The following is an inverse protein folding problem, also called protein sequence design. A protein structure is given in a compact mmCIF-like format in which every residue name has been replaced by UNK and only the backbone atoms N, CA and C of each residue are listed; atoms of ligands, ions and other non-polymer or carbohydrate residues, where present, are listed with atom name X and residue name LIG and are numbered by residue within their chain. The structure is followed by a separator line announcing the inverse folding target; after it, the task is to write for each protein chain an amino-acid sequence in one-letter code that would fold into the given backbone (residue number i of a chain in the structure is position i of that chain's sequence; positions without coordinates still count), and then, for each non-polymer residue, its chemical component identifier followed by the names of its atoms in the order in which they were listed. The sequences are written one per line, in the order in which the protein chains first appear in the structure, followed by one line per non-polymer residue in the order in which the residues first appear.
data_IF_562684714820
#
_entry.id   IF_562684714820
#
_cell.length_a   1.000
_cell.length_b   1.000
_cell.length_c   1.000
_cell.angle_alpha   90.00
_cell.angle_beta   90.00
_cell.angle_gamma   90.00
#
_symmetry.space_group_name_H-M   'P 1'
#
loop_
_entity.id
_entity.type
_entity.pdbx_description
1 polymer ?
#
# COMPACT_ATOMS: atom_id res chain seq x y z
N UNK A 1 -21.34 13.97 22.16
CA UNK A 1 -20.64 14.52 20.73
C UNK A 1 -19.82 13.54 20.64
N UNK A 2 -20.20 11.91 20.06
CA UNK A 2 -19.03 11.58 18.79
C UNK A 2 -18.34 12.51 17.85
N UNK A 3 -17.04 12.63 18.27
CA UNK A 3 -16.05 12.66 17.48
C UNK A 3 -16.03 11.75 16.49
N UNK A 4 -16.41 11.82 15.07
CA UNK A 4 -16.34 11.29 14.07
C UNK A 4 -14.66 10.89 13.81
N UNK A 5 -14.00 10.25 14.65
CA UNK A 5 -12.28 9.73 13.95
C UNK A 5 -12.33 9.63 13.03
N UNK A 6 -11.78 10.32 11.99
CA UNK A 6 -11.69 10.15 10.39
C UNK A 6 -10.52 8.78 10.53
N UNK A 7 -10.93 7.77 10.17
CA UNK A 7 -10.30 6.48 9.29
C UNK A 7 -10.01 6.41 8.42
N UNK A 8 -8.78 6.56 8.11
CA UNK A 8 -8.22 6.55 6.37
C UNK A 8 -8.56 5.21 5.97
N UNK A 9 -9.15 5.22 4.57
CA UNK A 9 -9.01 3.52 3.73
C UNK A 9 -7.80 3.37 3.33
N UNK A 10 -6.97 2.78 3.86
CA UNK A 10 -5.91 2.14 3.08
C UNK A 10 -5.54 0.41 2.37
N UNK A 11 -5.37 0.65 1.30
CA UNK A 11 -4.99 -0.69 0.17
C UNK A 11 -3.45 -0.66 0.15
N UNK A 12 -3.53 -2.20 0.88
CA UNK A 12 -2.06 -2.70 1.06
C UNK A 12 -1.83 -3.86 -0.14
N UNK A 13 -1.50 -3.73 -1.22
CA UNK A 13 -0.53 -4.90 -2.37
C UNK A 13 0.47 -5.56 -1.84
N UNK A 14 0.23 -7.05 -1.34
CA UNK A 14 0.93 -7.45 -0.66
C UNK A 14 1.33 -8.65 -1.65
N UNK A 15 2.91 -9.14 -2.26
CA UNK A 15 3.54 -10.13 -3.03
C UNK A 15 3.00 -11.21 -2.13
N UNK A 16 2.81 -12.71 -2.83
CA UNK A 16 2.09 -13.79 -2.32
C UNK A 16 3.31 -14.27 -1.45
N UNK A 17 4.62 -14.46 -2.05
CA UNK A 17 6.25 -15.38 -1.41
C UNK A 17 6.51 -14.91 -0.14
N UNK A 18 6.43 -13.55 0.07
CA UNK A 18 7.55 -12.44 0.86
C UNK A 18 6.29 -11.82 1.40
N UNK A 19 6.27 -10.50 1.22
CA UNK A 19 4.65 -9.71 2.16
C UNK A 19 4.15 -10.11 2.85
N UNK A 20 3.37 -11.32 1.68
CA UNK A 20 1.81 -11.55 2.04
C UNK A 20 2.09 -12.31 3.52
N UNK A 21 3.27 -13.54 2.89
CA UNK A 21 3.91 -14.27 4.45
C UNK A 21 4.11 -13.44 5.82
N UNK A 22 4.69 -12.36 5.41
CA UNK A 22 4.70 -11.36 6.58
C UNK A 22 3.76 -11.04 7.10
N UNK A 23 3.05 -10.75 6.65
CA UNK A 23 1.67 -10.21 7.28
C UNK A 23 1.02 -11.40 7.69
N UNK A 24 0.98 -12.59 7.20
CA UNK A 24 0.61 -13.63 7.63
C UNK A 24 1.15 -14.10 9.30
N UNK A 25 2.86 -13.77 9.12
CA UNK A 25 3.16 -13.74 10.47
C UNK A 25 2.78 -13.08 11.38
N UNK A 26 3.05 -11.82 10.92
CA UNK A 26 2.31 -10.91 11.85
C UNK A 26 1.20 -10.93 13.02
N UNK A 27 0.15 -11.82 12.15
CA UNK A 27 -1.33 -12.10 12.45
C UNK A 27 -0.92 -13.05 13.38
N UNK A 28 -0.34 -14.77 12.92
CA UNK A 28 0.05 -15.61 13.86
C UNK A 28 0.97 -15.07 15.34
N UNK A 29 1.89 -14.05 15.51
CA UNK A 29 2.36 -13.51 16.45
C UNK A 29 1.80 -12.27 17.36
N UNK A 30 0.27 -12.58 16.69
CA UNK A 30 -0.43 -11.06 17.33
C UNK A 30 0.04 -10.14 17.64
N UNK A 31 0.66 -9.26 16.21
CA UNK A 31 1.52 -7.83 16.13
C UNK A 31 0.19 -7.45 15.76
N UNK A 32 -0.23 -6.43 16.22
CA UNK A 32 -1.40 -5.31 15.59
C UNK A 32 -1.08 -4.48 15.08
N UNK A 33 -1.92 -4.23 13.89
CA UNK A 33 -2.16 -3.07 13.34
C UNK A 33 -3.43 -3.05 12.74
N UNK A 34 -3.41 -1.35 12.42
CA UNK A 34 -4.67 -1.23 11.88
C UNK A 34 -5.68 -1.98 11.28
N UNK A 35 -7.32 -1.66 11.48
CA UNK A 35 -7.81 -2.43 10.47
C UNK A 35 -8.56 -2.17 9.31
N UNK A 36 -8.30 -0.86 9.38
CA UNK A 36 -8.22 0.29 7.97
C UNK A 36 -7.33 0.15 6.89
N UNK A 37 -6.66 -0.66 7.00
CA UNK A 37 -5.70 -1.48 5.94
C UNK A 37 -6.32 -2.75 5.78
N UNK A 38 -6.23 -2.76 4.04
CA UNK A 38 -7.02 -3.81 3.36
C UNK A 38 -6.20 -4.07 2.86
N UNK A 39 -5.68 -5.70 2.69
CA UNK A 39 -4.88 -6.55 2.08
C UNK A 39 -5.04 -6.96 0.84
N UNK A 40 -4.76 -6.41 -0.36
CA UNK A 40 -4.92 -7.75 -1.58
C UNK A 40 -3.63 -8.14 -2.24
N UNK A 41 -3.67 -9.62 -1.87
CA UNK A 41 -2.26 -10.69 -2.07
C UNK A 41 -2.61 -10.46 -3.60
N UNK A 42 -1.10 -10.45 -4.11
CA UNK A 42 -0.80 -10.39 -5.72
C UNK A 42 0.06 -11.26 -5.99
N UNK A 43 0.47 -11.73 -7.05
CA UNK A 43 1.22 -13.22 -7.16
C UNK A 43 2.58 -12.84 -6.84
N UNK A 44 2.91 -11.29 -7.81
CA UNK A 44 4.33 -10.55 -7.28
C UNK A 44 3.82 -9.27 -7.51
N UNK A 45 5.08 -8.51 -6.76
CA UNK A 45 4.45 -6.75 -7.02
C UNK A 45 4.86 -6.28 -8.52
N UNK A 46 5.48 -6.65 -9.19
CA UNK A 46 5.44 -6.22 -10.61
C UNK A 46 4.40 -6.37 -11.14
N UNK A 47 3.34 -7.08 -11.17
CA UNK A 47 2.00 -7.52 -11.46
C UNK A 47 1.15 -6.47 -11.33
N UNK A 48 1.36 -5.58 -9.98
CA UNK A 48 0.46 -4.53 -9.82
C UNK A 48 0.93 -3.03 -11.18
N UNK A 49 -0.25 -3.29 -11.57
CA UNK A 49 0.04 -2.11 -12.84
C UNK A 49 -0.61 -1.05 -11.81
N UNK A 50 0.09 0.44 -12.27
CA UNK A 50 0.28 2.00 -11.86
C UNK A 50 -1.21 2.12 -11.98
N UNK A 51 -2.47 2.26 -12.41
CA UNK A 51 -3.53 2.03 -12.93
C UNK A 51 -4.63 1.55 -11.89
N UNK A 52 -3.64 0.28 -11.02
CA UNK A 52 -4.44 0.06 -10.09
C UNK A 52 -4.59 0.47 -8.74
N UNK A 53 -3.31 1.03 -8.64
CA UNK A 53 -2.86 2.16 -7.51
C UNK A 53 -3.83 3.99 -7.88
N UNK A 54 -3.89 3.94 -8.70
CA UNK A 54 -5.00 5.23 -9.29
C UNK A 54 -6.08 4.65 -9.25
N UNK A 55 -6.59 3.38 -9.62
CA UNK A 55 -8.07 3.08 -9.57
C UNK A 55 -8.34 3.01 -7.89
N UNK A 56 -7.55 2.55 -7.03
CA UNK A 56 -7.89 2.60 -5.59
C UNK A 56 -8.40 4.00 -5.18
N UNK A 57 -7.29 5.18 -5.46
CA UNK A 57 -7.58 6.33 -4.98
C UNK A 57 -8.66 6.92 -5.99
N UNK A 58 -8.81 6.67 -7.08
CA UNK A 58 -10.45 6.68 -7.27
C UNK A 58 -11.42 6.43 -6.75
N UNK A 59 -10.96 5.24 -6.49
CA UNK A 59 -12.56 4.24 -5.85
C UNK A 59 -12.42 4.33 -4.19
N UNK A 60 -11.60 5.83 -3.67
CA UNK A 60 -11.29 6.67 -2.36
C UNK A 60 -10.37 6.13 -1.37
N UNK A 61 -9.84 5.64 -1.55
CA UNK A 61 -8.78 4.72 -0.96
C UNK A 61 -7.93 6.12 -0.70
N UNK A 62 -7.63 6.63 0.69
CA UNK A 62 -6.67 8.02 1.02
C UNK A 62 -5.21 7.36 0.93
N UNK A 63 -4.85 6.21 1.35
CA UNK A 63 -3.38 5.85 1.22
C UNK A 63 -3.38 3.96 0.04
N UNK A 64 -2.16 4.01 -0.73
CA UNK A 64 -2.09 2.79 -1.20
C UNK A 64 -0.60 2.44 -0.63
N UNK A 65 -0.04 1.32 -0.29
CA UNK A 65 1.06 0.92 0.02
C UNK A 65 1.31 -0.60 -0.45
N UNK A 66 2.62 -0.55 -1.13
CA UNK A 66 2.89 -1.91 -2.35
C UNK A 66 4.06 -2.40 -1.25
N UNK A 67 4.00 -3.86 -1.15
CA UNK A 67 4.84 -4.31 -0.53
C UNK A 67 5.47 -5.44 -1.50
N UNK A 68 6.75 -5.85 -1.43
CA UNK A 68 7.30 -6.70 -2.46
C UNK A 68 8.61 -7.81 -1.63
N UNK A 69 8.75 -8.36 -2.56
CA UNK A 69 10.21 -9.06 -1.96
C UNK A 69 11.28 -7.92 -1.85
N UNK A 70 12.58 -8.08 -0.57
CA UNK A 70 13.72 -7.68 -0.89
C UNK A 70 14.66 -7.49 -2.27
N UNK A 71 14.56 -6.47 -3.18
CA UNK A 71 15.95 -6.80 -4.07
C UNK A 71 16.49 -7.65 -3.98
N UNK A 72 16.49 -8.54 -5.60
CA UNK A 72 17.46 -9.85 -5.20
C UNK A 72 16.44 -10.61 -4.65
N UNK A 73 16.03 -10.68 -3.68
CA UNK A 73 15.02 -12.18 -3.46
C UNK A 73 13.67 -12.54 -3.82
N UNK A 74 13.43 -11.80 -5.15
CA UNK A 74 11.69 -12.35 -5.84
C UNK A 74 11.76 -13.24 -6.21
N UNK A 75 10.97 -14.48 -5.78
CA UNK A 75 10.90 -15.61 -6.73
C UNK A 75 10.40 -15.61 -7.87
N UNK A 76 10.41 -14.62 -8.71
CA UNK A 76 10.32 -14.70 -9.89
C UNK A 76 11.83 -13.60 -10.15
N UNK A 77 12.43 -13.82 -9.88
CA UNK A 77 13.93 -13.29 -10.32
C UNK A 77 13.98 -11.63 -10.43
N UNK A 78 13.46 -11.01 -10.91
CA UNK A 78 13.50 -9.76 -11.18
C UNK A 78 12.39 -8.82 -11.22
N UNK A 79 11.61 -9.38 -10.60
CA UNK A 79 9.75 -8.76 -10.43
C UNK A 79 9.55 -7.72 -9.72
N UNK A 80 10.93 -7.62 -8.86
CA UNK A 80 10.30 -6.56 -8.05
C UNK A 80 11.95 -5.31 -8.41
N UNK A 81 12.49 -5.63 -9.18
CA UNK A 81 12.97 -4.29 -10.30
C UNK A 81 12.42 -3.79 -10.97
N UNK A 82 11.23 -4.55 -11.95
CA UNK A 82 10.62 -3.90 -12.40
C UNK A 82 9.34 -2.64 -11.77
N UNK A 83 8.96 -2.94 -10.63
CA UNK A 83 8.25 -2.81 -9.64
C UNK A 83 8.74 -1.27 -9.26
N UNK A 84 10.31 -1.44 -8.95
CA UNK A 84 10.72 -0.38 -8.58
C UNK A 84 10.81 0.88 -9.54
N UNK A 85 11.13 0.37 -10.62
CA UNK A 85 10.98 1.09 -12.06
C UNK A 85 9.53 1.73 -12.26
N UNK A 86 8.69 1.28 -12.05
CA UNK A 86 6.95 1.73 -12.27
C UNK A 86 6.61 2.25 -11.53
N UNK A 87 7.31 2.42 -10.47
CA UNK A 87 6.96 3.22 -9.08
C UNK A 87 7.53 4.49 -9.14
N UNK A 88 8.41 4.61 -9.58
CA UNK A 88 8.99 6.08 -9.76
C UNK A 88 8.46 6.65 -10.94
N UNK A 89 7.94 5.93 -11.71
CA UNK A 89 7.26 6.89 -12.88
C UNK A 89 5.76 7.38 -12.60
N UNK A 90 5.27 6.47 -11.27
CA UNK A 90 3.98 6.65 -10.89
C UNK A 90 4.02 7.43 -10.19
N UNK A 91 5.31 7.83 -8.98
CA UNK A 91 5.41 9.00 -8.24
C UNK A 91 5.14 10.10 -9.50
N UNK A 92 5.92 10.67 -9.80
CA UNK A 92 5.70 11.57 -11.01
C UNK A 92 4.45 11.45 -11.58
N UNK A 93 3.75 10.81 -11.92
CA UNK A 93 1.87 11.01 -12.41
C UNK A 93 1.45 11.40 -11.19
N UNK A 94 1.56 11.01 -9.96
CA UNK A 94 0.93 11.42 -8.68
C UNK A 94 0.69 12.99 -8.09
N UNK A 95 2.25 13.23 -8.68
CA UNK A 95 2.61 14.65 -8.92
C UNK A 95 1.61 15.65 -9.87
N UNK A 96 1.89 15.28 -10.93
CA UNK A 96 0.80 15.68 -11.73
C UNK A 96 -0.43 15.82 -10.84
N UNK A 97 -1.42 14.95 -10.94
CA UNK A 97 -2.25 15.05 -10.84
C UNK A 97 -2.61 15.93 -8.93
N UNK A 98 -2.10 15.91 -8.68
CA UNK A 98 -2.07 16.55 -7.52
C UNK A 98 -2.56 15.85 -6.21
N UNK A 99 -1.96 14.19 -5.92
CA UNK A 99 -1.99 13.59 -5.25
C UNK A 99 -0.72 13.63 -4.21
N UNK A 100 -0.63 14.20 -3.11
CA UNK A 100 0.55 13.93 -2.19
C UNK A 100 0.98 12.45 -2.49
N UNK A 101 2.51 12.53 -2.88
CA UNK A 101 3.40 11.27 -2.79
C UNK A 101 3.26 10.48 -1.66
N UNK A 102 3.43 10.93 -0.49
CA UNK A 102 3.04 10.42 0.78
C UNK A 102 1.92 9.75 1.14
N UNK A 103 0.75 9.21 0.32
CA UNK A 103 -0.45 8.60 0.29
C UNK A 103 0.44 7.55 -0.65
N UNK A 104 1.34 7.34 -1.13
CA UNK A 104 1.63 6.02 -1.83
C UNK A 104 3.03 5.81 -1.32
N UNK A 105 3.23 4.56 -0.83
CA UNK A 105 4.75 3.74 -0.01
C UNK A 105 4.82 2.60 -0.94
N UNK A 106 5.92 2.32 -1.06
CA UNK A 106 6.84 0.62 -1.36
C UNK A 106 7.98 0.39 -0.17
N UNK A 107 7.21 -0.42 0.27
CA UNK A 107 8.28 -1.31 0.88
C UNK A 107 8.62 -2.27 0.95
N UNK A 108 9.56 -2.93 1.41
CA UNK A 108 10.49 -4.64 0.81
C UNK A 108 10.22 -5.43 2.21
N UNK A 109 9.50 -6.63 2.12
CA UNK A 109 9.21 -6.89 3.73
C UNK A 109 9.52 -8.30 3.15
N UNK A 110 9.88 -9.13 4.19
CA UNK A 110 10.41 -10.48 3.52
C UNK A 110 9.66 -11.53 4.04
N UNK A 111 9.02 -13.29 4.20
CA UNK A 111 8.36 -13.95 5.08
C UNK A 111 8.45 -14.06 6.17
N UNK A 112 9.61 -13.25 6.83
CA UNK A 112 10.45 -13.52 8.51
C UNK A 112 10.36 -12.44 8.79
N UNK A 113 9.64 -11.08 8.76
CA UNK A 113 9.47 -9.70 8.60
C UNK A 113 8.37 -9.34 9.24
N UNK A 114 7.57 -10.03 9.36
CA UNK A 114 6.46 -9.91 10.58
C UNK A 114 5.71 -8.73 11.63
N UNK A 115 7.07 -8.35 11.78
CA UNK A 115 7.06 -7.36 13.13
C UNK A 115 7.41 -6.03 12.27
N UNK A 116 8.11 -5.91 11.05
CA UNK A 116 8.84 -5.01 10.47
C UNK A 116 7.11 -4.22 9.65
N UNK A 117 6.52 -5.37 9.08
CA UNK A 117 5.07 -5.69 8.29
C UNK A 117 4.56 -4.77 9.32
N UNK A 118 3.61 -5.26 10.39
CA UNK A 118 2.99 -3.99 11.32
C UNK A 118 3.44 -2.68 11.58
N UNK A 119 5.02 -2.88 11.98
CA UNK A 119 5.31 -1.63 12.12
C UNK A 119 5.22 -0.39 10.95
N UNK A 120 5.45 -0.92 9.83
CA UNK A 120 5.50 -0.29 8.75
C UNK A 120 3.94 -0.24 8.35
N UNK A 121 2.85 -0.84 8.42
CA UNK A 121 1.58 -0.55 8.44
C UNK A 121 1.19 0.32 9.75
N UNK A 122 1.51 0.30 10.62
CA UNK A 122 1.25 1.63 11.78
C UNK A 122 1.69 2.82 11.71
N UNK A 123 2.85 2.84 10.94
CA UNK A 123 3.80 4.30 10.64
C UNK A 123 2.75 4.92 8.96
N UNK A 124 2.48 4.14 8.43
CA UNK A 124 1.86 4.41 7.03
C UNK A 124 0.69 5.20 7.28
N UNK A 125 -0.47 4.08 8.11
CA UNK A 125 -1.43 4.43 8.12
C UNK A 125 -1.99 5.73 9.16
N UNK A 126 -0.94 6.55 10.00
CA UNK A 126 -0.32 7.14 10.69
C UNK A 126 -0.04 8.11 10.04
N UNK A 127 1.04 8.44 8.86
CA UNK A 127 1.06 9.31 7.98
C UNK A 127 0.13 9.76 6.78
N UNK A 128 -0.86 8.90 6.74
CA UNK A 128 -2.15 9.11 5.59
C UNK A 128 -3.06 9.79 6.87
N UNK A 129 -2.87 8.95 8.22
CA UNK A 129 -4.08 9.85 8.97
C UNK A 129 -3.76 11.21 9.23
N UNK A 130 -2.59 11.67 9.09
CA UNK A 130 -2.09 13.27 9.56
C UNK A 130 -1.98 13.81 8.20
N UNK A 131 -1.96 13.20 6.73
CA UNK A 131 -2.52 13.73 5.90
C UNK A 131 -4.19 14.44 5.63
N UNK A 132 -4.65 13.62 6.70
CA UNK A 132 -6.70 13.43 6.01
C UNK A 132 -6.80 13.17 5.17
N UNK A 133 -8.19 12.97 4.52
CA UNK A 133 -9.12 12.45 3.27
C UNK A 133 -8.69 12.97 2.19
N UNK A 134 -8.40 11.87 1.39
CA UNK A 134 -7.95 12.13 -0.09
C UNK A 134 -9.36 12.75 -1.08
N UNK A 135 -9.36 13.86 -1.25
CA UNK A 135 -10.35 14.44 -2.02
C UNK A 135 -10.13 14.53 -3.97
N UNK A 136 -8.83 14.24 -3.98
CA UNK A 136 -8.37 14.00 -5.81
C UNK A 136 -9.10 13.20 -6.32
N UNK A 137 -9.40 13.26 -7.18
CA UNK A 137 -10.37 12.02 -8.14
C UNK A 137 -11.89 11.76 -7.97
N UNK A 138 -11.77 12.91 -6.69
CA UNK A 138 -13.39 12.93 -6.06
C UNK A 138 -14.77 12.43 -7.45
N UNK A 139 -14.57 13.63 -8.27
CA UNK A 139 -15.43 14.08 -9.47
C UNK A 139 -15.36 12.79 -10.43
N UNK A 140 -14.14 12.12 -9.87
CA UNK A 140 -14.41 10.59 -11.01
C UNK A 140 -15.11 9.40 -10.20
N UNK A 141 -14.83 9.38 -9.37
CA UNK A 141 -15.59 8.34 -8.58
C UNK A 141 -16.96 8.00 -9.18
N UNK A 142 -17.04 6.61 -9.55
CA UNK A 142 -18.53 5.90 -10.01
C UNK A 142 -19.51 6.68 -8.92
N UNK A 143 -20.44 7.15 -9.27
CA UNK A 143 -22.21 7.27 -8.44
C UNK A 143 -22.29 5.79 -8.64
N UNK A 144 -22.66 5.53 -7.43
CA UNK A 144 -23.66 4.31 -6.97
C UNK A 144 -24.54 4.50 -7.68
#
# INVERSE_FOLDING_TARGET
MQVNEYKPLIVAFCCNWCSYAGADLAGNNRLSYPADVKIIRVPCSCRVNPMFILRAFQRGADGVILCGCHPGDCHYTSGNYYTRRRMALLFSMLDYLGIEKARTRVEWVSAAEGAKFAATMNEFVKTVTELGENKRLEDLRCKK
#
